data_IF_499593500520
#
_entry.id   IF_499593500520
#
_cell.length_a   1.000
_cell.length_b   1.000
_cell.length_c   1.000
_cell.angle_alpha   90.00
_cell.angle_beta   90.00
_cell.angle_gamma   90.00
#
_symmetry.space_group_name_H-M   'P 1'
#
loop_
_entity.id
_entity.type
_entity.pdbx_description
1 polymer ?
#
# COMPACT_ATOMS: atom_id res chain seq x y z
N UNK A 1 -32.42 25.81 20.79
CA UNK A 1 -32.58 25.04 19.71
C UNK A 1 -30.98 25.27 19.23
N UNK A 2 -30.81 24.15 18.57
CA UNK A 2 -29.37 24.44 18.07
C UNK A 2 -29.49 23.64 16.83
N UNK A 3 -29.98 24.72 15.41
CA UNK A 3 -29.89 24.41 14.31
C UNK A 3 -28.50 24.87 13.72
N UNK A 4 -27.83 23.92 13.39
CA UNK A 4 -26.15 24.47 12.30
C UNK A 4 -25.37 23.42 12.40
N UNK A 5 -25.80 23.75 10.56
CA UNK A 5 -25.13 22.61 9.61
C UNK A 5 -23.87 22.06 9.34
N UNK A 6 -22.92 22.00 10.79
CA UNK A 6 -21.61 22.38 10.46
C UNK A 6 -21.19 20.78 10.76
N UNK A 7 -21.84 20.06 11.29
CA UNK A 7 -21.23 18.68 12.01
C UNK A 7 -22.53 17.41 11.67
N UNK A 8 -22.09 15.92 10.94
CA UNK A 8 -22.96 15.07 10.69
C UNK A 8 -22.50 14.12 11.92
N UNK A 9 -23.43 12.99 11.98
CA UNK A 9 -23.28 11.34 12.77
C UNK A 9 -24.59 11.18 12.82
N UNK A 10 -24.84 9.42 12.96
CA UNK A 10 -25.91 9.07 13.16
C UNK A 10 -26.34 9.10 14.64
N UNK A 11 -25.87 9.87 15.69
CA UNK A 11 -26.41 10.08 17.01
C UNK A 11 -25.58 11.24 17.49
N UNK A 12 -26.57 12.04 17.36
CA UNK A 12 -26.53 13.72 17.51
C UNK A 12 -27.02 13.97 19.08
N UNK A 13 -26.19 14.62 19.39
CA UNK A 13 -26.74 15.26 21.13
C UNK A 13 -28.01 15.75 21.14
N UNK A 14 -29.02 15.46 21.04
CA UNK A 14 -30.08 15.76 21.23
C UNK A 14 -30.89 15.21 22.58
N UNK A 15 -31.22 15.93 23.28
CA UNK A 15 -31.48 15.61 24.64
C UNK A 15 -32.36 14.90 24.92
N UNK A 16 -33.75 14.99 23.98
CA UNK A 16 -35.09 14.04 23.81
C UNK A 16 -34.70 13.14 22.97
N UNK A 17 -33.37 13.17 21.79
CA UNK A 17 -33.69 12.42 20.22
C UNK A 17 -34.02 10.78 20.45
N UNK A 18 -34.10 9.86 19.34
CA UNK A 18 -34.31 8.89 19.57
C UNK A 18 -33.21 8.19 19.56
N UNK A 19 -32.03 8.37 19.76
CA UNK A 19 -30.63 7.52 20.14
C UNK A 19 -30.27 8.09 21.61
N UNK A 20 -31.35 9.27 22.12
CA UNK A 20 -30.63 10.14 23.73
C UNK A 20 -30.03 8.55 24.76
N UNK A 21 -31.04 7.73 24.72
CA UNK A 21 -30.73 6.52 25.63
C UNK A 21 -29.10 5.61 25.35
N UNK A 22 -28.87 5.66 24.24
CA UNK A 22 -27.31 5.43 23.42
C UNK A 22 -26.35 6.57 23.60
N UNK A 23 -26.53 7.31 24.58
CA UNK A 23 -25.32 8.52 24.71
C UNK A 23 -24.13 7.51 26.30
N UNK A 24 -25.12 7.20 27.20
CA UNK A 24 -24.32 6.53 28.18
C UNK A 24 -23.43 5.45 27.66
N UNK A 25 -23.52 4.83 26.72
CA UNK A 25 -22.72 3.70 26.15
C UNK A 25 -21.86 4.14 24.65
N UNK A 26 -22.11 5.32 23.93
CA UNK A 26 -21.17 5.47 22.83
C UNK A 26 -21.33 7.53 23.14
N UNK A 27 -20.24 7.82 23.06
CA UNK A 27 -20.11 9.04 22.95
C UNK A 27 -19.95 9.53 21.26
N UNK A 28 -21.18 10.54 21.09
CA UNK A 28 -21.69 10.67 20.19
C UNK A 28 -20.32 12.03 19.61
N UNK A 29 -20.00 12.11 18.93
CA UNK A 29 -18.72 12.40 18.18
C UNK A 29 -18.91 13.17 16.75
N UNK A 30 -19.23 14.49 16.97
CA UNK A 30 -19.51 15.45 16.12
C UNK A 30 -18.78 15.57 14.96
N UNK A 31 -18.94 14.65 13.51
CA UNK A 31 -18.13 14.41 12.63
C UNK A 31 -17.84 15.89 11.94
N UNK A 32 -17.04 16.57 11.72
CA UNK A 32 -17.08 18.29 11.32
C UNK A 32 -17.56 17.35 9.80
N UNK A 33 -18.26 18.55 9.02
CA UNK A 33 -19.10 18.25 7.33
C UNK A 33 -17.92 17.69 6.56
N UNK A 34 -17.22 18.43 6.62
CA UNK A 34 -15.75 17.77 6.13
C UNK A 34 -15.18 16.30 5.93
N UNK A 35 -15.80 15.77 7.18
CA UNK A 35 -15.28 14.04 7.19
C UNK A 35 -16.98 13.26 6.95
N UNK A 36 -17.49 13.73 6.76
CA UNK A 36 -19.05 13.01 6.33
C UNK A 36 -18.49 12.31 5.38
N UNK A 37 -19.13 10.94 5.42
CA UNK A 37 -19.05 10.45 4.53
C UNK A 37 -20.11 10.32 3.40
N UNK A 38 -20.40 9.64 2.28
CA UNK A 38 -21.28 9.12 1.88
C UNK A 38 -22.69 8.18 1.72
N UNK A 39 -23.57 8.24 1.56
CA UNK A 39 -24.72 7.14 1.43
C UNK A 39 -24.55 6.72 -0.33
N UNK A 40 -24.21 5.22 -0.10
CA UNK A 40 -24.32 4.53 -1.83
C UNK A 40 -25.20 3.17 -1.39
N UNK A 41 -26.79 2.87 -2.18
CA UNK A 41 -27.25 1.71 -2.20
C UNK A 41 -27.95 1.41 -0.38
N UNK A 42 -28.06 2.55 0.08
CA UNK A 42 -28.64 2.34 1.55
C UNK A 42 -27.48 2.32 2.61
N UNK A 43 -25.84 2.00 2.18
CA UNK A 43 -24.79 2.12 3.13
C UNK A 43 -24.22 3.44 3.25
N UNK A 44 -23.58 3.57 4.74
CA UNK A 44 -22.55 4.55 4.62
C UNK A 44 -21.43 4.60 4.25
N UNK A 45 -20.66 5.08 3.57
CA UNK A 45 -19.29 5.32 2.61
C UNK A 45 -18.19 6.13 3.59
N UNK A 46 -17.11 5.53 4.38
CA UNK A 46 -16.75 7.17 4.67
C UNK A 46 -16.19 7.88 3.61
N UNK A 47 -15.66 9.46 4.26
CA UNK A 47 -15.28 10.32 3.16
C UNK A 47 -13.72 9.94 3.20
N UNK A 48 -13.59 9.64 1.41
CA UNK A 48 -12.48 9.87 0.70
C UNK A 48 -12.35 8.02 0.92
N UNK A 49 -13.24 7.28 1.24
CA UNK A 49 -12.98 5.58 1.15
C UNK A 49 -13.27 5.16 -0.25
N UNK A 50 -12.24 4.24 -1.17
CA UNK A 50 -12.73 3.65 -2.46
C UNK A 50 -12.87 2.31 -2.39
N UNK A 51 -14.35 2.12 -3.20
CA UNK A 51 -14.61 0.33 -3.08
C UNK A 51 -15.23 0.24 -4.79
N UNK A 52 -14.88 -1.15 -4.36
CA UNK A 52 -15.74 -2.02 -6.15
C UNK A 52 -16.99 -1.59 -5.79
N UNK A 53 -18.21 -1.14 -6.79
CA UNK A 53 -19.17 -0.97 -6.94
C UNK A 53 -20.39 -2.35 -7.58
N UNK A 54 -19.23 -3.31 -8.17
CA UNK A 54 -19.59 -4.55 -8.79
C UNK A 54 -19.35 -5.46 -8.53
N UNK A 55 -19.81 -6.71 -9.01
CA UNK A 55 -19.21 -8.40 -8.65
C UNK A 55 -17.77 -8.07 -9.06
N UNK A 56 -17.91 -7.61 -10.47
CA UNK A 56 -16.62 -8.38 -11.33
C UNK A 56 -15.58 -6.99 -11.22
N UNK A 57 -15.47 -6.37 -10.25
CA UNK A 57 -14.28 -5.29 -10.31
C UNK A 57 -14.15 -4.55 -11.49
N UNK A 58 -15.15 -3.82 -11.77
CA UNK A 58 -15.74 -3.15 -13.59
C UNK A 58 -15.59 -1.51 -13.31
N UNK A 59 -15.98 -1.61 -12.11
CA UNK A 59 -16.78 -0.27 -11.50
C UNK A 59 -16.21 0.39 -10.32
N UNK A 60 -15.47 1.22 -10.45
CA UNK A 60 -14.73 1.85 -9.27
C UNK A 60 -15.33 2.95 -8.84
N UNK A 61 -15.06 3.37 -7.13
CA UNK A 61 -16.27 4.40 -6.69
C UNK A 61 -15.56 4.82 -5.43
N UNK A 62 -15.91 6.24 -5.60
CA UNK A 62 -14.85 7.04 -4.23
C UNK A 62 -15.89 7.91 -3.36
N UNK A 63 -15.95 7.92 -2.46
CA UNK A 63 -16.59 8.49 -1.46
C UNK A 63 -16.25 9.86 -1.75
N UNK A 64 -16.65 10.96 -2.42
CA UNK A 64 -16.14 12.25 -2.33
C UNK A 64 -16.80 13.72 -1.06
N UNK A 65 -15.57 13.72 0.11
CA UNK A 65 -16.28 14.59 1.17
C UNK A 65 -17.14 15.80 1.09
N UNK A 66 -16.67 16.25 0.07
CA UNK A 66 -17.02 18.23 -0.55
C UNK A 66 -18.74 17.82 -1.18
N UNK A 67 -18.41 17.03 -1.87
CA UNK A 67 -19.80 16.99 -2.57
C UNK A 67 -20.63 15.90 -1.83
N UNK A 68 -20.20 15.25 -0.94
CA UNK A 68 -21.03 13.64 -0.71
C UNK A 68 -22.18 12.85 -1.42
N UNK A 69 -20.78 12.41 -2.47
CA UNK A 69 -21.41 11.71 -3.77
C UNK A 69 -20.43 10.97 -4.00
N UNK A 70 -21.06 9.70 -3.85
CA UNK A 70 -19.96 8.83 -4.78
C UNK A 70 -19.82 8.94 -5.89
N UNK A 71 -18.63 9.08 -6.46
CA UNK A 71 -18.44 9.28 -8.15
C UNK A 71 -17.54 7.95 -8.27
N UNK A 72 -17.97 7.53 -9.44
CA UNK A 72 -17.38 5.94 -10.01
C UNK A 72 -17.18 6.00 -11.56
N UNK A 73 -15.89 5.25 -11.60
CA UNK A 73 -15.31 5.03 -12.99
C UNK A 73 -15.41 3.94 -13.43
N UNK A 74 -15.16 3.12 -14.31
CA UNK A 74 -15.18 2.36 -14.86
C UNK A 74 -13.30 1.95 -14.91
N UNK A 75 -12.62 0.81 -14.31
CA UNK A 75 -11.82 0.30 -14.11
C UNK A 75 -11.84 -1.37 -14.11
N UNK A 76 -10.94 -2.02 -14.61
CA UNK A 76 -10.22 -3.26 -14.12
C UNK A 76 -9.38 -3.77 -13.46
N UNK A 77 -8.80 -4.82 -12.76
CA UNK A 77 -7.95 -5.19 -12.37
C UNK A 77 -6.68 -5.29 -12.77
N UNK A 78 -5.46 -5.34 -12.45
CA UNK A 78 -4.66 -4.60 -13.28
C UNK A 78 -4.08 -6.32 -13.93
N UNK A 79 -3.18 -6.10 -14.40
CA UNK A 79 -2.35 -7.72 -15.54
C UNK A 79 -1.51 -7.98 -13.96
N UNK A 80 -1.63 -9.90 -13.84
CA UNK A 80 -1.66 -10.27 -12.88
C UNK A 80 -2.47 -10.45 -11.23
N UNK A 81 -3.57 -9.63 -11.76
CA UNK A 81 -4.73 -9.37 -10.46
C UNK A 81 -5.99 -10.28 -10.69
N UNK A 82 -6.76 -10.52 -10.11
CA UNK A 82 -8.05 -11.12 -9.89
C UNK A 82 -8.69 -10.64 -8.64
N UNK A 83 -9.90 -10.16 -9.48
CA UNK A 83 -11.09 -9.46 -8.87
C UNK A 83 -11.53 -10.87 -7.61
N UNK A 84 -11.15 -10.64 -6.37
CA UNK A 84 -11.48 -11.21 -4.88
C UNK A 84 -11.94 -11.11 -3.72
N UNK A 85 -12.82 -11.34 -2.87
CA UNK A 85 -13.46 -10.75 -1.71
C UNK A 85 -12.44 -11.79 -0.37
N UNK A 86 -11.68 -10.51 0.17
CA UNK A 86 -10.59 -10.85 1.67
C UNK A 86 -11.01 -10.17 2.09
N UNK A 87 -11.67 -11.03 3.25
CA UNK A 87 -11.96 -10.52 4.87
C UNK A 87 -13.06 -9.35 4.49
N UNK A 88 -13.86 -10.15 3.60
CA UNK A 88 -15.20 -9.34 3.33
C UNK A 88 -15.28 -8.19 2.52
N UNK A 89 -14.37 -7.58 1.74
CA UNK A 89 -13.83 -6.67 1.15
C UNK A 89 -13.47 -7.02 -0.40
N UNK A 90 -14.46 -6.61 -0.88
CA UNK A 90 -13.85 -7.02 -2.85
C UNK A 90 -12.83 -6.14 -2.98
N UNK A 91 -11.93 -6.79 -3.26
CA UNK A 91 -10.12 -5.96 -3.53
C UNK A 91 -9.79 -7.08 -5.31
N UNK A 92 -8.72 -6.27 -5.76
CA UNK A 92 -8.11 -6.77 -6.99
C UNK A 92 -6.54 -7.14 -6.44
N UNK A 93 -6.66 -8.77 -6.22
CA UNK A 93 -5.75 -9.61 -5.63
C UNK A 93 -4.72 -10.13 -6.52
N UNK A 94 -3.41 -9.85 -6.14
CA UNK A 94 -2.34 -10.94 -7.11
C UNK A 94 -2.51 -12.48 -7.01
N UNK A 95 -2.38 -12.98 -8.06
CA UNK A 95 -2.91 -14.24 -8.68
C UNK A 95 -1.91 -14.95 -8.34
N UNK A 96 -0.81 -14.43 -8.35
CA UNK A 96 0.60 -15.57 -7.88
C UNK A 96 2.00 -14.11 -7.48
N UNK A 97 2.66 -14.89 -6.82
CA UNK A 97 3.83 -14.73 -6.52
C UNK A 97 5.48 -15.24 -7.07
N UNK A 98 6.53 -13.80 -7.18
CA UNK A 98 7.65 -15.13 -7.60
C UNK A 98 8.79 -14.67 -6.36
N UNK A 99 9.91 -14.91 -7.04
CA UNK A 99 11.14 -14.80 -5.77
C UNK A 99 12.25 -14.62 -7.28
N UNK A 100 12.80 -13.52 -6.88
CA UNK A 100 14.16 -13.21 -7.18
C UNK A 100 14.87 -13.75 -5.92
N UNK A 101 15.87 -14.06 -6.25
CA UNK A 101 17.34 -14.54 -5.05
C UNK A 101 18.56 -14.25 -5.35
N UNK A 102 19.26 -13.73 -4.98
CA UNK A 102 20.54 -13.53 -4.20
C UNK A 102 21.07 -14.48 -3.87
N UNK A 103 22.30 -15.57 -3.46
CA UNK A 103 22.39 -16.07 -2.51
C UNK A 103 23.87 -15.83 -2.23
N UNK A 104 24.37 -15.08 -2.68
CA UNK A 104 25.82 -14.68 -2.91
C UNK A 104 26.39 -14.09 -3.94
N UNK A 105 27.41 -13.22 -4.79
CA UNK A 105 27.74 -13.31 -6.15
C UNK A 105 28.87 -14.56 -5.85
N UNK A 106 28.83 -15.24 -7.36
CA UNK A 106 27.90 -15.12 -8.61
C UNK A 106 26.67 -15.41 -8.58
N UNK A 107 26.39 -16.58 -7.53
CA UNK A 107 24.92 -16.78 -7.85
C UNK A 107 23.23 -16.31 -7.81
N UNK A 108 22.72 -16.27 -8.80
CA UNK A 108 21.34 -15.42 -9.17
C UNK A 108 20.15 -16.58 -9.41
N UNK A 109 19.08 -16.40 -9.17
CA UNK A 109 18.07 -16.82 -9.68
C UNK A 109 16.71 -16.03 -9.76
N UNK A 110 16.37 -15.69 -11.01
CA UNK A 110 15.47 -14.16 -11.62
C UNK A 110 13.63 -15.11 -11.27
N UNK A 111 13.20 -14.38 -11.20
CA UNK A 111 11.60 -14.76 -10.91
C UNK A 111 11.43 -15.55 -11.96
N UNK A 112 11.29 -15.58 -13.00
CA UNK A 112 11.19 -16.88 -14.00
C UNK A 112 11.89 -18.12 -13.89
N UNK A 113 12.76 -18.19 -12.39
CA UNK A 113 13.13 -19.38 -12.02
C UNK A 113 14.68 -19.58 -13.14
N UNK A 114 15.38 -18.82 -13.78
CA UNK A 114 16.27 -19.03 -14.40
C UNK A 114 17.87 -18.91 -13.25
N UNK A 115 18.06 -19.45 -13.63
CA UNK A 115 19.79 -19.45 -12.69
C UNK A 115 20.91 -19.73 -13.52
N UNK A 116 21.58 -18.47 -12.90
CA UNK A 116 22.95 -17.66 -13.94
C UNK A 116 23.80 -17.04 -12.75
N UNK A 117 24.90 -16.94 -12.96
CA UNK A 117 26.06 -16.52 -12.29
C UNK A 117 27.11 -15.48 -13.14
N UNK A 118 27.00 -13.68 -12.76
CA UNK A 118 27.08 -12.79 -12.82
C UNK A 118 28.45 -12.53 -11.85
N UNK A 119 29.58 -11.92 -12.07
CA UNK A 119 30.77 -11.31 -10.87
C UNK A 119 31.00 -9.95 -11.52
N UNK A 120 30.94 -9.11 -9.79
CA UNK A 120 31.40 -7.57 -10.31
C UNK A 120 31.25 -6.91 -9.26
N UNK A 121 31.79 -5.77 -9.30
CA UNK A 121 32.04 -5.11 -8.18
C UNK A 121 31.58 -3.65 -7.72
N UNK A 122 30.59 -3.77 -9.18
CA UNK A 122 29.66 -1.95 -8.98
C UNK A 122 28.48 -2.38 -7.77
N UNK A 123 27.91 -1.28 -7.79
CA UNK A 123 26.41 -1.28 -7.82
C UNK A 123 25.34 -1.92 -8.93
N UNK A 124 24.66 -3.08 -8.66
CA UNK A 124 23.62 -3.46 -9.86
C UNK A 124 22.40 -3.89 -8.98
N UNK A 125 21.06 -3.20 -10.11
CA UNK A 125 19.96 -3.28 -9.73
C UNK A 125 19.37 -4.34 -10.00
N UNK A 126 18.85 -5.15 -8.72
CA UNK A 126 18.95 -6.36 -8.23
C UNK A 126 16.78 -6.70 -8.83
N UNK A 127 15.82 -5.71 -8.63
CA UNK A 127 14.55 -5.67 -9.10
C UNK A 127 14.10 -3.72 -8.64
N UNK A 128 13.16 -3.46 -9.58
CA UNK A 128 12.61 -2.24 -9.55
C UNK A 128 11.37 -2.54 -10.51
N UNK A 129 10.96 -1.40 -10.33
CA UNK A 129 9.47 -1.40 -11.08
C UNK A 129 9.75 -0.87 -12.44
N UNK A 130 9.37 -1.71 -13.19
CA UNK A 130 9.58 -1.18 -14.89
C UNK A 130 7.95 -0.72 -15.35
N UNK A 131 7.47 0.11 -14.73
CA UNK A 131 6.15 0.58 -15.63
C UNK A 131 6.16 2.18 -15.42
N UNK A 132 5.41 3.13 -16.11
CA UNK A 132 5.05 4.10 -16.14
C UNK A 132 3.36 4.52 -15.32
N UNK A 133 3.01 3.29 -15.15
CA UNK A 133 1.97 3.61 -14.45
C UNK A 133 1.79 4.24 -13.17
N UNK A 134 1.14 5.70 -13.20
CA UNK A 134 1.19 6.39 -11.74
C UNK A 134 0.23 6.47 -10.16
N UNK A 135 -0.52 5.02 -10.68
CA UNK A 135 -0.80 4.51 -9.59
C UNK A 135 -0.38 3.34 -9.11
N UNK A 136 1.14 2.78 -9.56
CA UNK A 136 1.96 1.93 -8.70
C UNK A 136 3.09 2.58 -8.05
N UNK A 137 3.54 1.71 -6.51
CA UNK A 137 4.40 2.20 -6.34
C UNK A 137 5.93 2.15 -6.64
N UNK A 138 6.86 2.86 -6.80
CA UNK A 138 7.96 2.63 -7.64
C UNK A 138 9.09 2.01 -5.93
N UNK A 139 9.64 1.44 -6.59
CA UNK A 139 10.82 0.75 -5.84
C UNK A 139 11.96 0.62 -6.52
N UNK A 140 12.86 0.47 -5.98
CA UNK A 140 14.24 -0.13 -6.15
C UNK A 140 14.86 -0.81 -5.51
N UNK A 141 15.60 -1.91 -5.50
CA UNK A 141 16.61 -2.96 -4.88
C UNK A 141 17.99 -3.09 -5.28
N UNK A 142 18.82 -2.13 -5.09
CA UNK A 142 20.48 -1.73 -5.50
C UNK A 142 20.77 -2.90 -4.38
N UNK A 143 21.96 -3.73 -5.04
CA UNK A 143 22.98 -4.35 -4.48
C UNK A 143 24.59 -4.24 -4.73
N UNK A 144 24.95 -3.71 -3.60
CA UNK A 144 26.85 -3.68 -4.00
C UNK A 144 27.42 -4.78 -3.57
N UNK A 145 28.00 -5.40 -4.48
CA UNK A 145 29.57 -6.40 -4.39
C UNK A 145 31.25 -5.91 -4.20
N UNK A 146 31.82 -7.07 -3.12
CA UNK A 146 32.93 -6.12 -3.20
C UNK A 146 33.86 -7.34 -3.28
N UNK A 147 34.93 -7.13 -3.65
CA UNK A 147 35.92 -8.16 -3.35
C UNK A 147 36.56 -8.25 -2.08
N UNK A 148 36.50 -9.89 -1.38
CA UNK A 148 37.32 -9.81 -0.09
C UNK A 148 38.59 -10.10 -0.58
N UNK A 149 39.48 -9.56 -0.20
CA UNK A 149 41.11 -9.73 -0.37
C UNK A 149 41.29 -10.61 -1.52
N UNK A 150 40.52 -11.34 -2.75
CA UNK A 150 40.81 -12.03 -3.51
C UNK A 150 40.18 -11.22 -4.71
N UNK A 151 40.53 -11.24 -6.32
CA UNK A 151 39.17 -11.10 -7.18
C UNK A 151 38.49 -11.91 -7.88
N UNK A 152 38.29 -13.23 -7.36
CA UNK A 152 38.25 -14.76 -8.05
C UNK A 152 36.68 -14.64 -7.87
N UNK A 153 36.32 -13.97 -6.77
CA UNK A 153 34.93 -14.23 -5.99
C UNK A 153 34.73 -12.49 -5.36
N UNK A 154 33.31 -12.00 -5.72
CA UNK A 154 33.00 -11.00 -4.77
C UNK A 154 31.80 -11.65 -3.70
N UNK A 155 31.31 -10.21 -3.16
CA UNK A 155 30.30 -10.47 -2.42
C UNK A 155 29.44 -9.99 -1.52
N UNK A 156 28.27 -9.56 -1.59
CA UNK A 156 27.50 -8.40 -1.38
C UNK A 156 27.72 -7.48 -0.01
N UNK A 157 28.03 -6.65 0.09
CA UNK A 157 28.55 -5.59 0.79
C UNK A 157 27.66 -4.81 1.53
N UNK A 158 26.57 -4.72 0.92
CA UNK A 158 25.19 -3.97 1.04
C UNK A 158 24.20 -4.01 -0.46
N UNK A 159 22.69 -3.99 0.65
CA UNK A 159 21.81 -4.04 0.08
C UNK A 159 20.99 -2.86 0.43
N UNK A 160 20.42 -1.98 -0.75
CA UNK A 160 19.46 -0.78 -0.33
C UNK A 160 18.30 -0.76 -0.95
N UNK A 161 17.23 -0.78 -0.49
CA UNK A 161 15.83 -0.66 -0.65
C UNK A 161 15.25 0.84 -0.22
N UNK A 162 15.07 0.80 -1.78
CA UNK A 162 14.16 2.37 -2.10
C UNK A 162 12.86 2.66 -2.40
N UNK A 163 12.12 2.87 -1.36
CA UNK A 163 10.89 2.39 -1.53
C UNK A 163 9.66 3.95 -0.80
N UNK A 164 9.00 4.78 -1.47
CA UNK A 164 8.77 5.83 -1.00
C UNK A 164 9.59 6.66 -0.90
N UNK A 165 9.43 7.78 0.62
CA UNK A 165 10.93 8.34 0.58
C UNK A 165 11.47 7.41 1.63
N UNK A 166 11.77 6.46 1.75
CA UNK A 166 12.68 5.75 2.42
C UNK A 166 13.98 5.07 2.12
N UNK A 167 15.06 4.87 2.67
CA UNK A 167 16.19 4.57 2.07
C UNK A 167 16.29 3.44 3.61
N UNK A 168 16.40 2.14 2.91
CA UNK A 168 16.51 0.97 3.95
C UNK A 168 17.98 -0.12 3.60
N UNK A 169 18.51 0.28 4.66
CA UNK A 169 20.52 -0.34 3.71
C UNK A 169 20.48 -1.27 4.83
N UNK A 170 21.10 -2.22 4.17
CA UNK A 170 20.98 -3.33 5.03
C UNK A 170 22.78 -3.87 5.11
N UNK A 171 24.21 -3.63 5.77
CA UNK A 171 24.94 -4.02 5.53
C UNK A 171 25.71 -4.83 5.72
N UNK A 172 26.97 -5.66 5.70
CA UNK A 172 28.06 -6.50 6.10
C UNK A 172 28.46 -5.83 7.35
N UNK A 173 28.94 -4.50 7.35
CA UNK A 173 29.73 -4.06 8.52
C UNK A 173 28.71 -4.19 10.01
N UNK A 174 27.17 -3.71 9.83
CA UNK A 174 26.43 -3.11 11.26
C UNK A 174 25.37 -5.15 11.07
N UNK A 175 26.42 -5.97 11.40
CA UNK A 175 25.26 -7.40 11.48
C UNK A 175 24.22 -7.25 12.40
N UNK A 176 22.88 -7.58 12.24
CA UNK A 176 21.47 -7.43 12.72
C UNK A 176 20.86 -6.04 12.72
N UNK A 177 21.65 -5.00 12.88
CA UNK A 177 20.83 -3.63 12.15
C UNK A 177 20.51 -3.67 10.67
N UNK A 178 19.37 -2.57 10.81
CA UNK A 178 18.64 -2.10 9.79
C UNK A 178 19.08 -0.72 9.61
N UNK A 179 19.75 0.04 8.96
CA UNK A 179 19.54 1.72 8.71
C UNK A 179 18.59 2.45 8.10
N UNK A 180 17.66 2.73 8.36
CA UNK A 180 16.41 3.33 7.98
C UNK A 180 16.68 5.13 8.10
N UNK A 181 16.62 5.58 6.45
CA UNK A 181 16.92 7.47 6.00
C UNK A 181 18.52 7.77 6.94
N UNK A 182 19.49 7.03 6.65
CA UNK A 182 20.63 7.42 7.53
C UNK A 182 20.67 7.23 8.97
N UNK A 183 19.78 7.17 9.43
CA UNK A 183 19.91 7.09 10.85
C UNK A 183 19.80 5.63 11.12
N UNK A 184 20.53 5.36 12.63
CA UNK A 184 20.61 3.92 13.13
C UNK A 184 19.03 3.89 14.08
#
# INVERSE_FOLDING_TARGET
MWEGDSFCGLITLIINGPFSKCHAAIDPQCVPTVKCGCTYEGRSIPAGESFWADQGCRRRCTCVARSKRVECRDKACGAGQQCQVVDGIRKCQAVSHSTCKATGDPHYVTFDKRKFNFQGTCVYQLAALCSKDPELVPFEVLVQNDHRGSKVVSFTKLVEIKVYSLSIVITKTHKGLIMVRTIF
#
